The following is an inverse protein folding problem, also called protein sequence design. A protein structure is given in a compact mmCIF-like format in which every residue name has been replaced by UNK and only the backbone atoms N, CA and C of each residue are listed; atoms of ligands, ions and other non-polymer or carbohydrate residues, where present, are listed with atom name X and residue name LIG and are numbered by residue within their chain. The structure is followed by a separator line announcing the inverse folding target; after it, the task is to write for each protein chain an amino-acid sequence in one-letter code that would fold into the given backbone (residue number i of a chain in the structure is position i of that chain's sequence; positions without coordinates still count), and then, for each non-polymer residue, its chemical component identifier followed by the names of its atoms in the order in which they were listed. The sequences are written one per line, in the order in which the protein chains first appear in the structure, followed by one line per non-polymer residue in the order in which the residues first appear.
data_IF_628676136101
#
_entry.id   IF_628676136101
#
_cell.length_a   1.000
_cell.length_b   1.000
_cell.length_c   1.000
_cell.angle_alpha   90.00
_cell.angle_beta   90.00
_cell.angle_gamma   90.00
#
_symmetry.space_group_name_H-M   'P 1'
#
loop_
_entity.id
_entity.type
_entity.pdbx_description
1 polymer ?
#
# COMPACT_ATOMS: atom_id res chain seq x y z
N UNK A 1 0.98 5.05 19.31
CA UNK A 1 0.30 5.48 17.60
C UNK A 1 0.39 4.26 16.23
N UNK A 2 -0.18 4.23 15.91
CA UNK A 2 -0.09 3.37 14.83
C UNK A 2 1.30 3.23 13.63
N UNK A 3 2.03 2.70 13.43
CA UNK A 3 3.05 3.37 12.14
C UNK A 3 2.17 2.81 10.77
N UNK A 4 2.03 4.17 10.13
CA UNK A 4 1.30 3.51 8.87
C UNK A 4 2.77 3.91 7.73
N UNK A 5 2.81 2.60 6.78
CA UNK A 5 3.59 2.74 5.63
C UNK A 5 3.00 2.79 4.49
N UNK A 6 3.03 3.59 3.47
CA UNK A 6 2.61 3.82 2.50
C UNK A 6 3.67 3.76 0.93
N UNK A 7 3.08 3.13 0.25
CA UNK A 7 3.75 2.78 -0.47
C UNK A 7 2.85 2.86 -2.15
N UNK A 8 3.52 3.64 -2.95
CA UNK A 8 3.06 4.71 -3.88
C UNK A 8 4.34 4.90 -5.08
N UNK A 9 4.66 4.85 -6.37
CA UNK A 9 5.73 5.43 -6.84
C UNK A 9 5.30 7.11 -7.40
N UNK A 10 4.26 7.51 -6.94
CA UNK A 10 3.72 9.10 -7.44
C UNK A 10 4.01 9.80 -5.94
N UNK A 11 5.11 10.46 -5.68
CA UNK A 11 5.74 11.29 -4.60
C UNK A 11 4.30 12.53 -4.56
N UNK A 12 3.57 13.15 -5.59
CA UNK A 12 2.62 13.45 -5.10
C UNK A 12 1.15 12.73 -4.00
N UNK A 13 0.98 11.33 -4.64
CA UNK A 13 -0.15 10.78 -3.85
C UNK A 13 0.31 10.42 -2.33
N UNK A 14 1.76 10.39 -2.15
CA UNK A 14 2.76 10.03 -0.78
C UNK A 14 2.37 11.05 0.30
N UNK A 15 2.56 12.33 -0.45
CA UNK A 15 2.53 13.60 0.18
C UNK A 15 1.00 13.77 0.54
N UNK A 16 0.18 13.80 -0.17
CA UNK A 16 -1.26 13.77 -0.61
C UNK A 16 -1.90 13.03 0.99
N UNK A 17 -1.57 11.67 0.42
CA UNK A 17 -1.76 10.63 2.20
C UNK A 17 -1.15 10.92 3.49
N UNK A 18 0.11 11.32 3.27
CA UNK A 18 0.46 11.75 4.82
C UNK A 18 -0.08 13.29 4.92
N UNK A 19 -0.43 13.51 4.69
CA UNK A 19 -1.06 15.29 4.91
C UNK A 19 -2.82 14.91 4.90
N UNK A 20 -3.37 13.86 5.15
CA UNK A 20 -4.72 13.28 5.66
C UNK A 20 -4.39 12.37 6.69
N UNK A 21 -3.51 11.38 6.71
CA UNK A 21 -3.51 10.99 8.23
C UNK A 21 -2.47 11.44 9.49
N UNK A 22 -1.85 13.10 9.23
CA UNK A 22 -1.07 13.55 9.83
C UNK A 22 -0.72 13.46 11.44
N UNK A 23 -1.62 12.22 12.16
CA UNK A 23 -1.35 12.32 13.40
C UNK A 23 -0.47 10.88 13.91
N UNK A 24 -0.72 9.93 12.60
CA UNK A 24 0.19 8.98 12.82
C UNK A 24 1.54 9.03 12.79
N UNK A 25 2.31 7.79 12.77
CA UNK A 25 3.34 7.38 12.17
C UNK A 25 3.78 6.84 10.85
N UNK A 26 4.06 8.18 10.09
CA UNK A 26 3.79 7.73 8.50
C UNK A 26 5.60 7.23 8.24
N UNK A 27 5.94 6.36 7.52
CA UNK A 27 6.88 6.09 6.57
C UNK A 27 6.48 5.78 5.03
N UNK A 28 7.12 6.01 4.07
CA UNK A 28 7.00 5.79 2.98
C UNK A 28 7.61 5.31 1.99
N UNK A 29 7.25 4.71 1.06
CA UNK A 29 8.25 4.01 0.34
C UNK A 29 7.87 3.98 -1.22
N UNK A 30 8.75 4.43 -2.03
CA UNK A 30 8.43 4.68 -4.03
C UNK A 30 8.96 3.65 -4.59
N UNK A 31 9.54 2.72 -3.88
CA UNK A 31 10.39 1.01 -4.69
C UNK A 31 9.46 0.03 -4.20
N UNK A 32 8.89 -1.18 -4.32
CA UNK A 32 8.97 -2.74 -3.72
C UNK A 32 10.25 -2.65 -2.49
N UNK A 33 11.78 -2.86 -3.38
CA UNK A 33 12.94 -2.51 -2.49
C UNK A 33 12.75 -1.74 -1.36
N UNK A 34 12.32 -0.72 -1.08
CA UNK A 34 12.21 0.15 0.16
C UNK A 34 11.13 -0.04 0.96
N UNK A 35 9.57 -0.68 0.52
CA UNK A 35 8.62 -1.15 1.14
C UNK A 35 9.52 -2.13 2.09
N UNK A 36 9.44 -3.17 1.28
CA UNK A 36 10.36 -4.22 2.13
C UNK A 36 11.44 -3.98 3.03
N UNK A 37 12.59 -3.28 2.43
CA UNK A 37 13.48 -2.53 3.43
C UNK A 37 12.88 -2.05 4.91
N UNK A 38 12.12 -1.53 4.76
CA UNK A 38 11.18 -0.76 5.76
C UNK A 38 10.59 -1.85 6.62
N UNK A 39 9.36 -2.74 6.28
CA UNK A 39 8.54 -3.93 6.45
C UNK A 39 9.68 -4.86 7.45
N UNK A 40 10.97 -4.68 7.27
CA UNK A 40 12.29 -5.93 7.49
C UNK A 40 12.74 -5.18 9.13
N UNK A 41 13.25 -3.63 9.19
CA UNK A 41 13.57 -2.64 10.06
C UNK A 41 12.60 -2.35 11.20
N UNK A 42 11.42 -2.14 11.11
CA UNK A 42 10.30 -1.32 11.54
C UNK A 42 9.08 -2.64 11.54
N UNK A 43 8.26 -2.40 12.92
CA UNK A 43 7.19 -3.34 13.00
C UNK A 43 6.13 -1.99 12.33
N UNK A 44 5.18 -2.67 11.51
CA UNK A 44 4.33 -1.50 10.68
C UNK A 44 3.03 -2.07 11.15
N UNK A 45 2.19 -1.60 11.51
CA UNK A 45 0.63 -1.73 12.03
C UNK A 45 -0.38 -1.90 10.85
N UNK A 46 0.11 -0.70 9.56
CA UNK A 46 -1.12 -0.75 8.10
C UNK A 46 0.10 -0.35 7.43
N UNK A 47 0.21 -1.37 6.51
CA UNK A 47 0.40 -1.01 4.63
C UNK A 47 -0.17 -0.85 3.91
N UNK A 48 -0.52 0.65 3.68
CA UNK A 48 -1.36 1.30 2.67
C UNK A 48 -0.72 0.87 1.14
N UNK A 49 -1.19 0.23 0.54
CA UNK A 49 -0.16 -0.33 -1.01
C UNK A 49 -1.10 0.29 -2.42
N UNK A 50 -0.25 0.76 -3.28
CA UNK A 50 -0.71 1.07 -4.77
C UNK A 50 -0.61 -0.15 -5.32
N UNK A 51 -1.08 -0.88 -6.02
CA UNK A 51 -1.87 -2.27 -7.03
C UNK A 51 -0.78 -2.33 -7.98
N UNK A 52 -0.59 -0.59 -8.81
CA UNK A 52 0.41 -0.52 -9.80
C UNK A 52 1.83 0.42 -9.85
N UNK A 53 2.38 -0.45 -9.17
CA UNK A 53 3.99 -0.22 -8.50
C UNK A 53 4.86 -0.72 -8.72
N UNK A 54 5.80 -0.31 -9.90
CA UNK A 54 5.44 0.96 -10.83
C UNK A 54 4.59 -0.21 -11.88
N UNK A 55 4.67 -1.53 -11.93
CA UNK A 55 3.30 -2.50 -13.05
C UNK A 55 2.87 -3.40 -11.41
N UNK A 56 2.19 -4.28 -12.43
CA UNK A 56 0.16 -4.70 -11.45
C UNK A 56 1.33 -6.12 -10.94
N UNK A 57 2.02 -6.99 -11.63
CA UNK A 57 2.81 -7.80 -11.25
C UNK A 57 3.80 -7.49 -10.16
N UNK A 58 4.31 -6.34 -9.94
CA UNK A 58 5.19 -6.11 -8.87
C UNK A 58 4.53 -5.29 -7.53
N UNK A 59 3.35 -4.66 -7.35
CA UNK A 59 2.23 -4.64 -6.42
C UNK A 59 1.50 -5.95 -5.95
N UNK A 60 1.33 -6.88 -6.85
CA UNK A 60 0.81 -8.06 -6.32
C UNK A 60 1.79 -9.15 -5.76
N UNK A 61 3.48 -8.47 -6.32
CA UNK A 61 4.33 -9.31 -5.85
C UNK A 61 4.65 -8.71 -4.29
N UNK A 62 4.77 -7.09 -3.80
CA UNK A 62 4.98 -6.28 -2.97
C UNK A 62 4.03 -7.10 -1.87
N UNK A 63 2.79 -7.19 -2.27
CA UNK A 63 1.67 -7.56 -1.12
C UNK A 63 2.32 -8.99 -0.27
N UNK A 64 2.09 -9.83 -1.09
CA UNK A 64 3.05 -11.24 -1.16
C UNK A 64 4.24 -11.22 -0.06
N UNK A 65 5.28 -10.57 -0.66
CA UNK A 65 6.36 -10.46 0.16
C UNK A 65 5.98 -9.56 0.98
N UNK A 66 5.18 -8.69 1.49
CA UNK A 66 4.98 -7.77 3.12
C UNK A 66 4.29 -9.00 4.19
N UNK A 67 3.22 -9.54 3.41
CA UNK A 67 2.38 -10.71 4.22
C UNK A 67 3.65 -11.40 4.60
N UNK A 68 4.55 -12.19 3.63
CA UNK A 68 5.69 -13.03 3.90
C UNK A 68 6.65 -12.81 5.46
N UNK A 69 6.77 -11.67 4.99
CA UNK A 69 7.74 -10.61 6.12
C UNK A 69 6.91 -10.46 7.48
N UNK A 70 6.09 -9.58 7.41
CA UNK A 70 5.51 -9.45 8.70
C UNK A 70 4.20 -9.59 8.59
N UNK A 71 3.71 -10.73 8.91
CA UNK A 71 2.33 -11.35 8.60
C UNK A 71 0.97 -10.56 9.28
N UNK A 72 1.75 -10.08 10.55
CA UNK A 72 0.90 -9.10 11.65
C UNK A 72 0.66 -7.86 10.93
N UNK A 73 1.62 -7.44 9.47
CA UNK A 73 1.08 -5.99 9.04
C UNK A 73 -0.40 -6.00 8.63
N UNK A 74 -1.38 -5.29 8.90
CA UNK A 74 -2.50 -5.12 7.79
C UNK A 74 -2.30 -4.48 6.57
N UNK A 75 -2.10 -4.88 5.51
CA UNK A 75 -1.83 -4.98 4.35
C UNK A 75 -3.80 -4.42 3.36
N UNK A 76 -4.01 -3.38 3.25
CA UNK A 76 -4.58 -2.32 2.24
C UNK A 76 -4.07 -2.14 1.21
N UNK A 77 -4.51 -2.46 0.23
CA UNK A 77 -4.61 -2.26 -1.17
C UNK A 77 -5.30 -0.77 -1.36
N UNK A 78 -4.60 0.41 -2.04
CA UNK A 78 -5.52 1.61 -2.07
C UNK A 78 -5.11 1.96 -3.83
N UNK A 79 -5.81 2.14 -4.69
CA UNK A 79 -5.78 1.74 -5.90
C UNK A 79 -6.24 2.63 -7.01
N UNK A 80 -6.32 3.33 -7.87
CA UNK A 80 -6.60 3.82 -9.03
C UNK A 80 -7.39 2.85 -10.38
N UNK A 81 -6.28 1.79 -10.06
CA UNK A 81 -6.65 0.44 -11.32
C UNK A 81 -7.37 -0.53 -10.89
N UNK A 82 -9.10 0.19 -10.84
CA UNK A 82 -10.20 -0.53 -10.35
C UNK A 82 -10.62 -2.10 -11.37
N UNK A 83 -10.57 -2.99 -10.85
CA UNK A 83 -11.40 -3.95 -11.59
C UNK A 83 -11.55 -5.39 -10.70
N UNK A 84 -12.36 -6.03 -10.78
CA UNK A 84 -13.10 -7.28 -10.07
C UNK A 84 -11.52 -8.15 -9.85
N UNK A 85 -11.58 -8.30 -10.99
CA UNK A 85 -10.34 -9.31 -11.26
C UNK A 85 -8.83 -9.06 -9.97
N UNK A 86 -8.60 -7.87 -10.49
CA UNK A 86 -7.59 -7.25 -9.76
C UNK A 86 -7.51 -7.30 -7.79
N UNK A 87 -9.03 -6.85 -7.73
CA UNK A 87 -9.35 -7.28 -6.16
C UNK A 87 -9.42 -8.26 -5.74
N UNK A 88 -9.62 -9.66 -6.47
CA UNK A 88 -9.62 -10.62 -6.15
C UNK A 88 -8.43 -11.41 -6.24
N UNK A 89 -7.08 -10.66 -7.02
CA UNK A 89 -5.28 -10.94 -7.10
C UNK A 89 -5.08 -10.48 -5.80
N UNK A 90 -5.31 -9.01 -5.02
CA UNK A 90 -4.89 -8.75 -4.09
C UNK A 90 -4.88 -9.40 -3.17
N UNK A 91 -6.45 -9.63 -2.60
CA UNK A 91 -6.70 -10.67 -1.22
C UNK A 91 -5.74 -12.02 -1.88
N UNK A 92 -6.02 -12.52 -2.68
CA UNK A 92 -5.48 -13.65 -3.06
C UNK A 92 -3.89 -13.57 -2.68
N UNK A 93 -3.46 -13.35 -2.91
CA UNK A 93 -2.24 -12.51 -2.66
C UNK A 93 -1.58 -12.05 -1.14
N UNK A 94 -2.36 -11.94 -0.60
CA UNK A 94 -3.01 -11.46 1.28
C UNK A 94 -3.26 -10.55 1.37
N UNK A 95 -3.30 -9.56 0.86
CA UNK A 95 -4.66 -8.30 1.11
C UNK A 95 -5.27 -8.26 2.44
N UNK A 96 -5.57 -7.65 3.34
CA UNK A 96 -6.52 -7.66 4.14
C UNK A 96 -7.72 -7.01 3.94
N UNK A 97 -7.31 -5.68 3.18
CA UNK A 97 -8.86 -4.88 2.55
C UNK A 97 -8.22 -4.48 0.77
N UNK A 98 -9.51 -4.42 0.43
CA UNK A 98 -9.29 -3.20 -0.98
C UNK A 98 -9.65 -2.22 -1.56
N UNK A 99 -9.27 -1.23 -1.22
CA UNK A 99 -9.94 0.46 -1.56
C UNK A 99 -9.68 0.64 -3.18
N UNK A 100 -10.80 0.89 -3.31
CA UNK A 100 -10.53 2.37 -4.50
C UNK A 100 -9.90 3.45 -4.24
N UNK A 101 -9.13 4.30 -4.99
CA UNK A 101 -8.79 6.01 -5.07
C UNK A 101 -9.79 6.10 -5.26
N UNK A 102 -11.40 7.02 -5.08
CA UNK A 102 -12.09 7.39 -5.62
C UNK A 102 -11.79 9.19 -5.40
N UNK A 103 -11.00 9.64 -6.26
CA UNK A 103 -11.09 10.99 -6.89
C UNK A 103 -11.83 10.92 -7.56
N UNK A 104 -13.58 11.16 -7.71
CA UNK A 104 -14.82 11.57 -7.31
C UNK A 104 -13.81 12.93 -7.86
N UNK A 105 -13.99 13.54 -8.68
CA UNK A 105 -13.91 15.13 -9.59
C UNK A 105 -15.39 15.35 -8.74
N UNK A 106 -15.34 16.70 -7.99
CA UNK A 106 -16.16 17.54 -7.35
C UNK A 106 -16.47 18.20 -8.55
N UNK A 107 -17.66 17.66 -9.43
CA UNK A 107 -17.77 18.38 -10.57
C UNK A 107 -18.89 19.60 -9.55
#
# INVERSE_FOLDING_TARGET
MPKILIADDEQSVLDGLSLVLKDDQILTGQSKEEVLKILKEYDIDLLLSDLYFPSLDDGLYLIKEAKNISPETYIVVLTGYESIETAVQAIKSGADDYLTKKFHQRN
#
